data_IF_815363030311
#
_entry.id   IF_815363030311
#
_cell.length_a   1.000
_cell.length_b   1.000
_cell.length_c   1.000
_cell.angle_alpha   90.00
_cell.angle_beta   90.00
_cell.angle_gamma   90.00
#
_symmetry.space_group_name_H-M   'P 1'
#
loop_
_entity.id
_entity.type
_entity.pdbx_description
1 polymer ?
#
# COMPACT_ATOMS: atom_id res chain seq x y z
N UNK A 1 10.60 3.02 -22.57
CA UNK A 1 9.21 3.54 -22.48
C UNK A 1 8.33 2.40 -22.30
N UNK A 2 8.23 1.46 -23.44
CA UNK A 2 7.46 0.20 -23.49
C UNK A 2 7.33 -0.56 -22.24
N UNK A 3 8.42 -1.21 -21.75
CA UNK A 3 8.48 -2.15 -20.72
C UNK A 3 8.13 -1.36 -19.32
N UNK A 4 8.84 -0.15 -19.02
CA UNK A 4 8.04 0.64 -17.50
C UNK A 4 5.94 0.61 -17.90
N UNK A 5 5.77 0.65 -19.28
CA UNK A 5 4.79 0.77 -19.34
C UNK A 5 3.51 -0.16 -19.06
N UNK A 6 4.11 -1.57 -20.00
CA UNK A 6 3.75 -2.95 -19.43
C UNK A 6 4.19 -3.31 -17.78
N UNK A 7 5.43 -3.21 -17.12
CA UNK A 7 5.32 -3.64 -16.14
C UNK A 7 4.57 -2.99 -15.06
N UNK A 8 4.31 -1.54 -15.00
CA UNK A 8 3.48 -0.82 -14.17
C UNK A 8 1.68 -1.04 -14.57
N UNK A 9 1.35 -1.24 -15.72
CA UNK A 9 0.47 -2.22 -16.10
C UNK A 9 0.02 -3.31 -15.51
N UNK A 10 0.67 -4.34 -15.45
CA UNK A 10 0.72 -5.93 -14.67
C UNK A 10 0.86 -5.85 -13.52
N UNK A 11 1.16 -4.93 -12.98
CA UNK A 11 1.68 -4.70 -11.27
C UNK A 11 0.52 -3.75 -10.93
N UNK A 12 0.20 -2.63 -11.67
CA UNK A 12 -1.58 -2.15 -11.05
C UNK A 12 -2.97 -2.80 -11.27
N UNK A 13 -2.40 -3.59 -12.06
CA UNK A 13 -3.97 -4.71 -12.40
C UNK A 13 -3.75 -5.48 -10.91
N UNK A 14 -2.59 -6.61 -11.30
CA UNK A 14 -2.53 -7.58 -10.53
C UNK A 14 -2.29 -6.83 -8.65
N UNK A 15 -1.83 -6.14 -8.66
CA UNK A 15 -2.05 -5.23 -7.29
C UNK A 15 -3.26 -4.67 -6.69
N UNK A 16 -4.17 -4.59 -7.74
CA UNK A 16 -5.95 -4.40 -7.64
C UNK A 16 -6.43 -5.62 -7.44
N UNK A 17 -6.40 -6.30 -8.16
CA UNK A 17 -6.80 -7.73 -8.02
C UNK A 17 -6.31 -8.66 -6.69
N UNK A 18 -5.48 -8.63 -6.02
CA UNK A 18 -4.99 -8.86 -5.04
C UNK A 18 -5.16 -7.70 -3.70
N UNK A 19 -5.34 -6.71 -3.71
CA UNK A 19 -6.15 -5.65 -2.74
C UNK A 19 -7.29 -6.51 -2.18
N UNK A 20 -8.50 -6.33 -3.33
CA UNK A 20 -9.74 -6.76 -3.44
C UNK A 20 -9.87 -8.22 -2.55
N UNK A 21 -9.12 -9.03 -2.97
CA UNK A 21 -9.11 -10.56 -2.58
C UNK A 21 -8.90 -10.09 -0.77
N UNK A 22 -7.99 -9.80 -0.56
CA UNK A 22 -7.35 -9.32 0.64
C UNK A 22 -8.45 -8.66 1.73
N UNK A 23 -8.79 -7.64 1.27
CA UNK A 23 -10.24 -7.05 1.64
C UNK A 23 -11.32 -8.06 1.78
N UNK A 24 -11.57 -8.63 1.04
CA UNK A 24 -12.78 -9.41 1.25
C UNK A 24 -12.36 -10.99 2.32
N UNK A 25 -11.31 -11.05 2.27
CA UNK A 25 -10.60 -12.11 3.07
C UNK A 25 -10.63 -11.50 4.66
N UNK A 26 -10.23 -10.07 4.90
CA UNK A 26 -9.84 -9.38 6.12
C UNK A 26 -10.96 -9.22 6.23
N UNK A 27 -12.11 -9.28 6.01
CA UNK A 27 -13.82 -9.09 6.48
C UNK A 27 -13.96 -10.30 6.92
N UNK A 28 -13.41 -11.23 5.84
CA UNK A 28 -14.66 -13.01 6.43
C UNK A 28 -13.41 -13.46 7.59
N UNK A 29 -12.41 -13.40 7.68
CA UNK A 29 -11.49 -13.76 8.70
C UNK A 29 -11.09 -13.28 9.96
N UNK A 30 -12.01 -11.52 10.23
CA UNK A 30 -11.86 -10.15 11.04
C UNK A 30 -10.19 -9.68 11.24
N UNK A 31 -9.38 -10.45 10.28
CA UNK A 31 -7.97 -10.30 10.47
C UNK A 31 -7.63 -8.91 10.31
N UNK A 32 -7.51 -8.14 11.09
CA UNK A 32 -6.59 -6.66 11.50
C UNK A 32 -5.08 -6.61 9.97
N UNK A 33 -4.53 -7.58 10.35
CA UNK A 33 -2.83 -8.01 9.85
C UNK A 33 -3.41 -7.94 8.45
N UNK A 34 -4.46 -9.11 7.66
CA UNK A 34 -5.27 -8.69 6.81
C UNK A 34 -5.50 -7.94 5.84
N UNK A 35 -5.95 -7.03 6.87
CA UNK A 35 -6.53 -5.69 6.39
C UNK A 35 -5.28 -4.53 6.05
N UNK A 36 -4.19 -4.61 7.13
CA UNK A 36 -3.05 -4.32 6.36
C UNK A 36 -2.14 -4.52 5.27
N UNK A 37 -2.63 -5.87 5.01
CA UNK A 37 -1.67 -6.04 4.17
C UNK A 37 -2.70 -5.73 2.70
N UNK A 38 -3.82 -5.63 2.76
CA UNK A 38 -4.90 -4.89 1.65
C UNK A 38 -4.43 -3.39 1.22
N UNK A 39 -4.59 -2.56 2.53
CA UNK A 39 -4.13 -1.62 2.13
C UNK A 39 -2.48 -1.32 1.51
N UNK A 40 -1.66 -1.92 1.80
CA UNK A 40 -0.71 -1.83 1.21
C UNK A 40 -0.28 -2.20 -0.20
N UNK A 41 -1.33 -3.54 -0.56
CA UNK A 41 -2.09 -3.55 -2.31
C UNK A 41 -2.32 -2.74 -2.78
N UNK A 42 -3.39 -1.75 -1.91
CA UNK A 42 -4.08 -0.72 -2.65
C UNK A 42 -2.82 0.42 -3.39
N UNK A 43 -2.29 0.46 -2.02
CA UNK A 43 -0.95 1.91 -2.20
C UNK A 43 -0.22 1.28 -3.14
N UNK A 44 0.21 0.26 -3.46
CA UNK A 44 0.99 -0.53 -4.61
C UNK A 44 0.30 -0.21 -6.06
N UNK A 45 -1.11 -0.80 -6.21
CA UNK A 45 -1.53 -0.14 -7.46
C UNK A 45 -1.74 0.96 -7.79
N UNK A 46 -2.24 2.47 -6.62
CA UNK A 46 -2.43 3.52 -6.94
C UNK A 46 -0.47 4.07 -7.81
N UNK A 47 0.48 3.77 -6.90
CA UNK A 47 1.67 3.88 -7.37
C UNK A 47 2.15 3.70 -8.79
N UNK A 48 1.68 2.31 -9.18
CA UNK A 48 1.81 1.70 -10.26
C UNK A 48 1.41 2.43 -11.53
N UNK A 49 0.27 2.94 -11.29
CA UNK A 49 -1.25 3.43 -11.77
C UNK A 49 -0.41 5.19 -12.19
N UNK A 50 0.09 6.08 -11.26
CA UNK A 50 0.38 6.94 -11.12
C UNK A 50 1.97 6.86 -11.42
N UNK A 51 2.94 6.22 -11.90
CA UNK A 51 3.96 6.01 -12.66
C UNK A 51 3.52 6.14 -14.16
N UNK A 52 2.73 5.43 -14.74
CA UNK A 52 2.06 5.74 -16.00
C UNK A 52 1.32 6.88 -16.45
N UNK A 53 0.63 7.47 -15.67
CA UNK A 53 0.08 9.34 -15.81
C UNK A 53 1.18 10.17 -15.84
N UNK A 54 2.17 10.15 -14.97
CA UNK A 54 3.27 10.95 -14.93
C UNK A 54 4.18 10.75 -15.94
N UNK A 55 4.34 9.50 -16.54
CA UNK A 55 5.23 9.36 -18.09
C UNK A 55 4.14 9.79 -19.22
N UNK A 56 3.29 9.98 -19.23
CA UNK A 56 2.55 10.57 -20.21
C UNK A 56 2.23 12.07 -19.90
N UNK A 57 1.78 12.67 -19.03
CA UNK A 57 2.34 14.22 -18.76
C UNK A 57 3.44 14.74 -19.18
N UNK A 58 4.31 13.83 -18.97
CA UNK A 58 6.00 14.30 -19.26
C UNK A 58 5.88 14.49 -20.48
N UNK A 59 5.52 13.68 -21.38
CA UNK A 59 5.61 13.89 -22.97
C UNK A 59 5.27 15.24 -23.31
N UNK A 60 4.04 15.50 -22.62
CA UNK A 60 3.36 16.97 -23.07
C UNK A 60 3.67 18.28 -22.27
N UNK A 61 4.25 17.55 -21.44
CA UNK A 61 4.64 19.01 -20.43
C UNK A 61 6.00 18.46 -19.61
N UNK A 62 7.25 19.12 -19.81
CA UNK A 62 8.68 18.70 -19.58
C UNK A 62 8.65 19.06 -18.16
N UNK A 63 8.27 20.09 -17.62
CA UNK A 63 8.46 20.81 -16.71
C UNK A 63 7.50 20.35 -15.29
N UNK A 64 6.92 19.12 -15.37
CA UNK A 64 6.39 18.47 -13.92
C UNK A 64 7.15 17.27 -13.96
N UNK A 65 8.42 17.28 -14.50
CA UNK A 65 9.05 15.93 -13.46
C UNK A 65 9.23 15.94 -12.63
N UNK A 66 8.47 16.47 -11.06
CA UNK A 66 8.46 16.18 -9.90
C UNK A 66 7.24 15.15 -9.66
N UNK A 67 6.28 15.33 -10.60
CA UNK A 67 5.06 15.03 -10.68
C UNK A 67 5.23 13.05 -9.35
N UNK A 68 5.90 12.43 -9.96
CA UNK A 68 6.24 11.08 -9.32
C UNK A 68 6.41 11.05 -8.07
N UNK A 69 8.02 12.15 -7.79
CA UNK A 69 8.16 12.36 -6.49
C UNK A 69 7.72 12.69 -5.86
N UNK A 70 6.55 13.81 -5.84
CA UNK A 70 6.33 14.44 -5.03
C UNK A 70 4.80 13.19 -4.82
N UNK A 71 3.99 12.48 -5.54
CA UNK A 71 3.17 11.24 -5.47
C UNK A 71 3.62 10.87 -4.42
N UNK A 72 5.04 9.90 -4.91
CA UNK A 72 5.36 9.01 -3.63
C UNK A 72 5.69 9.55 -2.48
N UNK A 73 5.64 11.23 -1.98
CA UNK A 73 6.41 11.07 -0.93
C UNK A 73 5.18 11.40 -0.13
N UNK A 74 3.97 11.76 -1.02
CA UNK A 74 2.59 12.19 -0.51
C UNK A 74 2.10 10.65 0.23
N UNK A 75 2.33 9.46 -0.47
CA UNK A 75 1.96 8.44 -0.46
C UNK A 75 2.84 7.89 0.78
N UNK A 76 4.52 7.77 0.78
CA UNK A 76 5.02 7.51 2.24
C UNK A 76 4.59 8.29 3.12
N UNK A 77 4.02 8.87 3.58
CA UNK A 77 3.67 10.17 4.72
C UNK A 77 2.32 9.17 4.90
N UNK A 78 1.48 8.91 4.45
CA UNK A 78 0.41 8.35 4.61
C UNK A 78 0.40 6.60 5.48
N UNK A 79 1.52 5.87 4.51
CA UNK A 79 1.79 4.84 4.99
C UNK A 79 2.32 5.06 6.06
N UNK A 80 3.64 5.95 6.27
CA UNK A 80 4.52 5.83 7.79
C UNK A 80 3.60 6.09 8.85
N UNK A 81 2.29 7.42 8.54
CA UNK A 81 0.88 7.80 9.15
C UNK A 81 0.42 6.25 10.00
N UNK A 82 -0.18 5.58 9.12
CA UNK A 82 -0.50 4.38 8.96
C UNK A 82 0.26 3.37 10.17
N UNK A 83 1.66 2.74 9.58
CA UNK A 83 1.90 1.95 10.21
C UNK A 83 2.19 2.73 12.20
N UNK A 84 2.60 3.32 12.16
CA UNK A 84 2.64 4.54 13.07
C UNK A 84 1.24 3.81 13.96
N UNK A 85 0.46 4.40 13.81
CA UNK A 85 -0.81 3.49 14.40
C UNK A 85 -1.09 2.38 14.58
N UNK A 86 -0.70 1.69 13.85
CA UNK A 86 -1.08 0.36 13.64
C UNK A 86 -0.04 -0.32 14.57
N UNK A 87 1.40 0.30 15.11
CA UNK A 87 1.93 -0.05 15.69
C UNK A 87 1.59 -0.10 17.52
N UNK A 88 1.54 1.49 17.45
CA UNK A 88 0.66 1.42 18.56
C UNK A 88 -0.64 0.93 19.06
N UNK A 89 -1.44 0.51 18.37
CA UNK A 89 -2.71 -0.84 18.11
C UNK A 89 -1.94 -2.48 18.93
N UNK A 90 -0.98 -2.54 18.00
CA UNK A 90 -0.27 -3.93 18.18
C UNK A 90 0.40 -4.04 19.52
N UNK A 91 1.42 -2.87 20.41
CA UNK A 91 2.37 -2.86 21.06
C UNK A 91 1.45 -3.59 22.76
N UNK A 92 0.51 -3.00 23.02
CA UNK A 92 -0.88 -3.59 24.18
C UNK A 92 -1.18 -4.60 23.83
N UNK A 93 -1.36 -5.11 22.88
CA UNK A 93 -2.13 -6.90 22.32
C UNK A 93 -1.08 -7.98 22.39
N UNK A 94 0.18 -7.76 22.25
CA UNK A 94 1.10 -8.14 22.12
C UNK A 94 1.73 -8.33 23.59
N UNK A 95 1.61 -7.67 24.53
CA UNK A 95 1.74 -7.29 25.89
C UNK A 95 0.40 -8.32 26.74
N UNK A 96 -0.46 -8.11 26.05
CA UNK A 96 -1.31 -9.33 26.82
C UNK A 96 -1.35 -10.68 26.58
N UNK A 97 -0.97 -10.89 25.19
CA UNK A 97 -0.66 -12.44 24.92
C UNK A 97 0.56 -12.70 26.00
N UNK A 98 1.32 -11.88 25.74
CA UNK A 98 2.52 -12.85 26.57
C UNK A 98 2.24 -12.91 28.14
N UNK A 99 1.22 -12.37 29.02
CA UNK A 99 1.10 -12.53 30.21
C UNK A 99 -0.01 -13.50 30.00
N UNK A 100 -0.50 -13.97 29.39
CA UNK A 100 -1.31 -14.96 29.31
C UNK A 100 -0.15 -16.87 29.34
N UNK A 101 0.41 -16.78 28.34
CA UNK A 101 1.49 -17.61 28.45
C UNK A 101 2.22 -18.20 29.43
N UNK A 102 2.14 -16.67 30.57
CA UNK A 102 3.04 -17.29 31.92
C UNK A 102 2.23 -17.63 33.21
N UNK A 103 1.05 -17.86 32.76
CA UNK A 103 -0.08 -18.45 33.85
C UNK A 103 -0.75 -19.69 33.55
N UNK A 104 -0.03 -20.18 32.24
CA UNK A 104 -0.02 -21.82 32.43
C UNK A 104 1.15 -22.53 32.56
#
# INVERSE_FOLDING_TARGET
>A
DDFLYSVSIVSGITCAVLAVAKFMLGRVLTSRALITDGFNSIVGSIMGFSILISAEVYKDHVDVWFLDGTLGVLIGLIIMAYGIKLLVDMVPRVRQTRNYERFE
#
